data_IF_831538769703
#
_entry.id   IF_831538769703
#
_cell.length_a   1.000
_cell.length_b   1.000
_cell.length_c   1.000
_cell.angle_alpha   90.00
_cell.angle_beta   90.00
_cell.angle_gamma   90.00
#
_symmetry.space_group_name_H-M   'P 1'
#
loop_
_entity.id
_entity.type
_entity.pdbx_description
1 polymer ?
#
# COMPACT_ATOMS: atom_id res chain seq x y z
N UNK A 1 -4.49 23.03 2.09
CA UNK A 1 -2.75 22.56 0.91
C UNK A 1 -3.65 21.93 0.11
N UNK A 2 -2.86 21.23 -1.20
CA UNK A 2 -3.39 20.11 -1.73
C UNK A 2 -2.06 19.55 -1.41
N UNK A 3 -2.82 17.91 -0.80
CA UNK A 3 -2.17 16.75 -0.73
C UNK A 3 -2.20 15.42 -1.31
N UNK A 4 -1.10 14.49 -1.42
CA UNK A 4 -0.86 13.22 -2.16
C UNK A 4 -0.55 12.05 -1.23
N UNK A 5 -1.37 11.17 -1.13
CA UNK A 5 -0.66 9.90 -0.42
C UNK A 5 -0.08 8.90 -1.09
N UNK A 6 1.05 8.38 -0.10
CA UNK A 6 1.81 7.47 -1.51
C UNK A 6 2.01 6.12 -0.12
N UNK A 7 1.93 4.96 -1.05
CA UNK A 7 1.45 3.65 0.14
C UNK A 7 2.46 2.75 -0.47
N UNK A 8 3.95 2.32 0.46
CA UNK A 8 4.46 1.06 0.27
C UNK A 8 3.91 0.37 1.48
N UNK A 9 3.21 -1.09 0.64
CA UNK A 9 3.17 -2.32 1.32
C UNK A 9 3.96 -3.46 1.28
N UNK A 10 3.41 -4.11 2.43
CA UNK A 10 4.13 -5.63 2.49
C UNK A 10 3.43 -6.11 3.50
N UNK A 11 3.10 -7.89 3.74
CA UNK A 11 2.58 -9.02 3.97
C UNK A 11 2.18 -8.47 5.20
N UNK A 12 0.56 -7.63 5.54
CA UNK A 12 -0.45 -7.49 6.22
C UNK A 12 0.06 -5.81 6.78
N UNK A 13 0.44 -5.34 6.38
CA UNK A 13 0.52 -3.72 6.89
C UNK A 13 1.44 -2.89 5.60
N UNK A 14 0.92 -1.48 5.57
CA UNK A 14 1.91 -1.10 4.73
C UNK A 14 2.57 0.64 5.26
N UNK A 15 3.49 1.29 4.52
CA UNK A 15 3.47 2.81 5.11
C UNK A 15 3.16 3.32 4.66
N UNK A 16 2.11 4.60 5.25
CA UNK A 16 1.73 5.66 4.81
C UNK A 16 2.29 7.01 4.90
N UNK A 17 2.55 7.69 3.58
CA UNK A 17 3.24 8.65 3.77
C UNK A 17 2.00 9.95 3.02
N UNK A 18 1.54 10.85 3.43
CA UNK A 18 1.20 12.28 2.83
C UNK A 18 2.06 13.25 2.45
N UNK A 19 2.24 13.87 1.88
CA UNK A 19 2.85 14.92 1.57
C UNK A 19 1.89 15.99 0.73
N UNK A 20 2.14 17.43 1.25
CA UNK A 20 1.41 18.74 0.76
C UNK A 20 1.96 19.58 0.38
N UNK A 21 1.66 20.14 -0.55
CA UNK A 21 2.03 21.56 -1.20
C UNK A 21 1.75 22.80 -0.35
N UNK A 22 3.35 23.66 0.08
CA UNK A 22 3.04 25.06 1.01
C UNK A 22 4.03 25.68 0.68
N UNK A 23 3.51 27.04 0.50
CA UNK A 23 4.43 28.11 -0.27
C UNK A 23 6.05 27.66 -0.98
N UNK A 24 5.46 27.22 -1.92
CA UNK A 24 6.69 26.89 -2.93
C UNK A 24 7.68 25.66 -2.73
N UNK A 25 7.53 25.10 -1.59
CA UNK A 25 7.50 23.76 -1.08
C UNK A 25 6.77 22.70 -1.00
N UNK A 26 7.45 21.61 -0.58
CA UNK A 26 7.02 20.33 -0.04
C UNK A 26 6.44 20.38 1.87
N UNK A 27 5.85 19.73 2.37
CA UNK A 27 5.70 19.32 3.85
C UNK A 27 5.47 17.76 4.08
N UNK A 28 6.19 16.95 4.94
CA UNK A 28 5.38 16.01 5.29
C UNK A 28 3.99 16.06 6.02
N UNK A 29 2.58 15.97 5.85
CA UNK A 29 1.29 16.34 6.18
C UNK A 29 1.44 15.06 7.71
N UNK A 30 0.93 13.82 7.04
CA UNK A 30 0.97 12.53 7.89
C UNK A 30 2.29 11.55 7.47
N UNK A 31 2.62 10.52 8.35
CA UNK A 31 3.31 9.65 8.38
C UNK A 31 2.81 8.26 9.28
N UNK A 32 2.40 7.07 8.82
CA UNK A 32 2.07 6.54 9.38
C UNK A 32 2.65 4.72 8.79
N UNK A 33 2.24 4.00 9.75
CA UNK A 33 2.36 2.54 9.65
C UNK A 33 0.85 1.96 10.17
N UNK A 34 0.19 1.50 8.51
CA UNK A 34 -1.36 1.14 8.87
C UNK A 34 -1.16 -0.50 8.90
N UNK A 35 -1.75 -1.34 9.58
CA UNK A 35 -1.96 -2.96 9.58
C UNK A 35 -3.08 -2.80 8.36
N UNK A 36 -3.38 -3.86 7.90
CA UNK A 36 -3.78 -4.67 6.69
C UNK A 36 -4.65 -5.77 7.02
N UNK A 37 -4.25 -6.27 8.25
CA UNK A 37 -4.82 -7.52 9.17
C UNK A 37 -5.20 -7.13 10.29
N UNK A 38 -6.27 -7.94 10.99
CA UNK A 38 -6.84 -8.01 11.94
C UNK A 38 -6.11 -9.45 12.92
N UNK A 39 -5.76 -10.64 12.26
CA UNK A 39 -5.47 -11.73 12.38
C UNK A 39 -3.85 -12.31 11.84
N UNK A 40 -2.97 -12.40 12.56
CA UNK A 40 -1.86 -12.85 12.58
C UNK A 40 -1.15 -13.87 10.97
N UNK A 41 -2.46 -14.92 11.34
CA UNK A 41 -2.55 -15.75 9.90
C UNK A 41 -2.15 -15.02 9.35
N UNK A 42 -3.42 -14.06 8.72
CA UNK A 42 -3.84 -13.52 7.59
C UNK A 42 -3.41 -11.79 6.94
N UNK A 43 -1.36 -12.31 7.31
CA UNK A 43 -0.35 -11.70 6.82
C UNK A 43 -0.39 -12.44 5.78
N UNK A 44 -0.07 -13.97 5.76
CA UNK A 44 0.16 -14.84 4.94
C UNK A 44 -0.93 -15.83 4.60
N UNK A 45 -2.10 -15.58 3.94
CA UNK A 45 -3.45 -16.52 3.96
C UNK A 45 -2.53 -17.87 2.99
N UNK A 46 -1.81 -17.63 1.73
CA UNK A 46 -1.13 -19.14 1.27
C UNK A 46 -0.40 -19.98 1.91
N UNK A 47 0.32 -19.45 2.95
CA UNK A 47 1.40 -20.24 3.45
C UNK A 47 0.18 -20.50 5.00
N UNK A 48 -0.70 -19.76 5.48
CA UNK A 48 -1.38 -20.21 6.28
C UNK A 48 -2.67 -21.37 6.11
N UNK A 49 -3.17 -21.50 4.53
CA UNK A 49 -3.29 -22.38 3.66
C UNK A 49 -2.31 -23.53 3.05
N UNK A 50 -1.62 -23.65 3.53
CA UNK A 50 -0.45 -24.92 3.00
C UNK A 50 -0.63 -25.90 3.32
N UNK A 51 -0.99 -26.65 4.38
CA UNK A 51 -0.89 -27.45 4.88
C UNK A 51 -2.67 -28.28 4.89
N UNK A 52 -3.72 -27.24 4.81
CA UNK A 52 -4.75 -27.40 5.00
C UNK A 52 -5.30 -28.68 3.40
N UNK A 53 -6.38 -29.53 3.44
CA UNK A 53 -6.98 -29.98 2.43
C UNK A 53 -7.36 -28.97 1.63
N UNK A 54 -7.84 -29.40 0.16
CA UNK A 54 -7.75 -27.90 -0.84
C UNK A 54 -9.27 -27.20 -0.72
N UNK A 55 -10.73 -27.84 -0.40
CA UNK A 55 -11.75 -27.05 0.52
C UNK A 55 -11.52 -25.90 1.45
N UNK A 56 -11.17 -26.37 2.46
CA UNK A 56 -9.89 -25.58 3.98
C UNK A 56 -9.15 -24.59 3.58
N UNK A 57 -8.24 -24.72 2.68
CA UNK A 57 -7.17 -24.32 1.98
C UNK A 57 -7.89 -22.70 1.24
N UNK A 58 -8.74 -23.24 0.43
CA UNK A 58 -9.46 -21.88 -0.57
C UNK A 58 -10.08 -21.52 0.41
N UNK A 59 -11.11 -21.60 1.27
CA UNK A 59 -11.70 -21.26 2.25
C UNK A 59 -10.58 -19.97 3.00
N UNK A 60 -10.21 -20.71 3.90
CA UNK A 60 -9.01 -19.58 4.44
C UNK A 60 -7.99 -18.32 3.59
N UNK A 61 -7.65 -18.91 2.29
CA UNK A 61 -7.10 -17.49 1.39
C UNK A 61 -8.20 -16.86 1.11
N UNK A 62 -9.65 -17.30 0.74
CA UNK A 62 -10.60 -16.15 0.38
C UNK A 62 -11.22 -15.11 1.39
N UNK A 63 -10.92 -15.79 3.06
CA UNK A 63 -11.01 -15.10 4.21
C UNK A 63 -10.03 -14.24 4.57
N UNK A 64 -8.57 -14.50 4.33
CA UNK A 64 -7.83 -13.43 4.37
C UNK A 64 -7.52 -12.68 3.36
N UNK A 65 -8.13 -12.56 1.98
CA UNK A 65 -8.07 -11.65 0.72
C UNK A 65 -9.19 -10.86 1.76
N UNK A 66 -10.31 -11.34 1.49
CA UNK A 66 -11.80 -10.23 1.76
C UNK A 66 -10.97 -10.02 3.10
N UNK A 67 -10.46 -9.92 4.03
CA UNK A 67 -9.92 -9.46 5.65
C UNK A 67 -9.12 -8.38 5.20
N UNK A 68 -8.49 -8.55 4.06
CA UNK A 68 -7.19 -7.55 3.88
C UNK A 68 -7.92 -6.27 2.76
N UNK A 69 -9.18 -6.65 1.86
CA UNK A 69 -9.65 -5.46 1.38
C UNK A 69 -10.56 -4.64 1.77
N UNK A 70 -11.31 -5.02 3.36
CA UNK A 70 -12.20 -4.59 4.00
C UNK A 70 -11.09 -3.88 5.18
N UNK A 71 -9.78 -4.14 5.37
CA UNK A 71 -9.28 -3.39 6.29
C UNK A 71 -8.48 -2.03 5.34
N UNK A 72 -8.11 -2.55 4.53
CA UNK A 72 -7.55 -1.44 3.66
C UNK A 72 -8.75 -0.16 3.28
N UNK A 73 -9.85 -0.98 3.09
CA UNK A 73 -10.80 0.49 2.47
C UNK A 73 -11.35 0.92 4.19
N UNK A 74 -11.23 0.30 5.15
CA UNK A 74 -11.34 1.23 6.45
C UNK A 74 -10.25 2.38 6.49
N UNK A 75 -8.52 1.85 6.49
CA UNK A 75 -7.62 2.70 6.99
C UNK A 75 -7.89 3.67 5.79
N UNK A 76 -8.30 3.29 4.07
CA UNK A 76 -8.28 4.84 3.77
C UNK A 76 -9.39 5.69 3.78
N UNK A 77 -10.72 4.82 4.54
CA UNK A 77 -11.69 6.15 4.58
C UNK A 77 -11.37 6.86 6.51
N UNK A 78 -10.65 6.36 6.84
CA UNK A 78 -9.66 6.77 8.10
C UNK A 78 -9.02 7.93 7.04
N UNK A 79 -7.57 7.90 6.21
CA UNK A 79 -7.33 8.66 5.45
C UNK A 79 -7.97 9.64 5.03
N UNK A 80 -8.93 9.77 3.97
CA UNK A 80 -10.11 10.48 3.68
C UNK A 80 -10.58 11.60 4.86
N UNK A 81 -11.44 10.42 6.08
CA UNK A 81 -11.21 11.29 7.11
C UNK A 81 -10.53 12.82 7.75
N UNK A 82 -9.34 12.21 8.09
CA UNK A 82 -8.09 12.68 8.96
C UNK A 82 -7.50 14.06 7.40
N UNK A 83 -7.64 13.32 6.51
CA UNK A 83 -7.46 15.00 5.04
C UNK A 83 -8.65 15.65 4.66
N UNK A 84 -10.35 16.03 5.68
CA UNK A 84 -11.20 16.59 5.29
C UNK A 84 -10.76 17.86 5.02
N UNK A 85 -9.85 18.65 5.82
CA UNK A 85 -9.42 19.94 5.96
C UNK A 85 -8.56 20.55 4.58
N UNK A 86 -8.06 19.39 3.39
CA UNK A 86 -7.36 19.25 2.54
C UNK A 86 -7.82 19.10 1.36
N UNK A 87 -7.48 19.15 0.10
CA UNK A 87 -7.73 19.01 -0.88
C UNK A 87 -6.47 18.10 -1.73
N UNK A 88 -7.69 16.51 -1.75
CA UNK A 88 -6.67 15.56 -1.98
C UNK A 88 -6.43 15.20 -3.79
N UNK A 89 -5.45 15.76 -4.15
CA UNK A 89 -4.89 15.35 -5.57
C UNK A 89 -4.91 14.25 -5.56
N UNK A 90 -4.75 12.84 -4.74
CA UNK A 90 -4.93 11.45 -5.38
C UNK A 90 -4.06 11.02 -4.23
N UNK A 91 -3.59 9.39 -4.76
CA UNK A 91 -3.22 8.64 -4.27
C UNK A 91 -1.78 7.50 -5.09
N UNK A 92 -0.83 7.59 -4.66
CA UNK A 92 -0.15 6.05 -5.03
C UNK A 92 0.27 4.98 -4.38
N UNK A 93 -0.10 3.69 -4.79
CA UNK A 93 0.58 2.88 -4.75
C UNK A 93 1.54 2.28 -5.22
N UNK A 94 2.42 1.34 -4.41
CA UNK A 94 3.60 1.13 -5.17
C UNK A 94 3.52 -0.28 -5.15
N UNK A 95 3.60 -0.87 -6.30
CA UNK A 95 3.47 -2.33 -6.74
C UNK A 95 4.64 -2.96 -7.27
N UNK A 96 4.91 -3.96 -6.95
CA UNK A 96 5.42 -5.24 -7.50
C UNK A 96 5.11 -5.59 -9.15
N UNK A 97 6.13 -6.95 -9.46
CA UNK A 97 5.64 -6.85 -10.60
C UNK A 97 4.45 -7.67 -10.91
N UNK A 98 3.69 -7.84 -11.86
CA UNK A 98 2.63 -8.62 -11.96
C UNK A 98 2.58 -9.92 -11.39
N UNK A 99 1.23 -10.65 -10.97
CA UNK A 99 0.99 -11.37 -10.95
C UNK A 99 0.98 -12.23 -12.18
N UNK A 100 1.32 -14.20 -12.23
CA UNK A 100 1.50 -14.48 -13.14
C UNK A 100 0.67 -15.17 -13.27
N UNK A 101 -0.33 -15.67 -14.42
CA UNK A 101 -1.52 -17.02 -14.04
C UNK A 101 -1.64 -17.69 -14.01
N UNK A 102 -1.28 -18.23 -12.30
CA UNK A 102 -1.15 -19.69 -11.65
C UNK A 102 -2.35 -19.77 -11.09
N UNK A 103 -2.47 -21.40 -11.07
CA UNK A 103 -3.52 -21.89 -10.53
C UNK A 103 -3.22 -21.71 -9.08
N UNK A 104 -4.43 -21.87 -8.40
CA UNK A 104 -4.16 -21.97 -6.66
C UNK A 104 -3.62 -23.07 -6.52
N UNK A 105 -3.37 -23.98 -6.74
CA UNK A 105 -2.20 -25.20 -6.86
C UNK A 105 -0.95 -24.77 -7.44
N UNK A 106 -1.10 -24.18 -8.24
CA UNK A 106 0.41 -23.90 -8.53
C UNK A 106 0.94 -23.39 -7.85
N UNK A 107 0.21 -22.03 -6.77
CA UNK A 107 0.80 -20.93 -5.55
C UNK A 107 1.02 -21.75 -4.78
N UNK A 108 0.04 -22.89 -4.69
CA UNK A 108 0.32 -23.57 -3.19
C UNK A 108 1.71 -24.46 -3.36
N UNK A 109 1.81 -25.35 -4.71
CA UNK A 109 3.00 -26.32 -5.05
C UNK A 109 4.35 -25.53 -4.21
N UNK A 110 4.93 -23.98 -4.10
CA UNK A 110 5.87 -23.55 -4.34
C UNK A 110 5.88 -22.42 -3.47
N UNK A 111 7.05 -22.35 -2.24
CA UNK A 111 6.84 -21.08 -1.50
C UNK A 111 6.58 -19.84 -2.12
N UNK A 112 8.04 -19.58 -3.12
CA UNK A 112 8.47 -18.13 -3.70
C UNK A 112 7.06 -17.75 -4.68
N UNK A 113 5.74 -18.78 -4.98
CA UNK A 113 4.69 -18.50 -5.76
C UNK A 113 3.54 -18.04 -4.62
N UNK A 114 3.90 -18.34 -3.48
CA UNK A 114 3.00 -17.83 -2.54
C UNK A 114 3.13 -16.50 -1.72
N UNK A 115 4.69 -16.22 -1.23
CA UNK A 115 5.27 -14.78 -1.57
C UNK A 115 4.73 -14.24 -2.04
N UNK A 116 5.00 -14.22 -3.86
CA UNK A 116 4.55 -13.60 -5.14
C UNK A 116 3.13 -12.86 -4.80
N UNK A 117 2.32 -13.85 -4.15
CA UNK A 117 0.72 -14.09 -3.94
C UNK A 117 0.25 -13.04 -3.20
N UNK A 118 1.20 -13.08 -2.08
CA UNK A 118 0.93 -12.43 -0.79
C UNK A 118 1.39 -10.87 -1.25
N UNK A 119 2.56 -10.73 -1.52
CA UNK A 119 3.23 -9.77 -2.14
C UNK A 119 2.06 -9.01 -3.20
N UNK A 120 1.49 -9.34 -3.84
CA UNK A 120 0.49 -8.78 -4.86
C UNK A 120 -1.01 -7.93 -4.23
N UNK A 121 -1.23 -8.96 -3.22
CA UNK A 121 -2.43 -9.01 -2.28
C UNK A 121 -2.83 -7.41 -2.08
N UNK A 122 -1.66 -7.25 -0.97
CA UNK A 122 -2.00 -5.92 -0.16
C UNK A 122 -2.01 -4.62 -1.05
N UNK A 123 -1.11 -4.36 -1.91
CA UNK A 123 -1.18 -3.29 -3.03
C UNK A 123 -2.37 -3.44 -3.78
N UNK A 124 -3.13 -4.07 -3.77
CA UNK A 124 -4.00 -4.27 -5.06
C UNK A 124 -5.34 -4.42 -3.90
N UNK A 125 -5.40 -4.49 -2.61
CA UNK A 125 -6.51 -4.52 -1.81
C UNK A 125 -6.28 -2.71 -1.46
N UNK A 126 -5.04 -2.33 -1.47
CA UNK A 126 -5.04 -0.97 -1.06
C UNK A 126 -5.35 0.33 -2.61
N UNK A 127 -5.16 -0.24 -3.24
CA UNK A 127 -5.62 0.14 -4.73
C UNK A 127 -7.18 0.59 -5.04
N UNK A 128 -7.94 -1.02 -5.06
CA UNK A 128 -9.50 -0.88 -4.95
C UNK A 128 -10.23 -0.50 -3.44
N UNK A 129 -9.25 0.29 -2.31
CA UNK A 129 -9.92 0.99 -1.49
C UNK A 129 -9.68 2.02 -1.44
N UNK A 130 -8.64 2.72 -2.45
CA UNK A 130 -8.64 4.33 -3.04
C UNK A 130 -9.58 4.42 -4.05
N UNK A 131 -10.05 3.22 -4.82
CA UNK A 131 -11.16 3.65 -5.55
C UNK A 131 -12.55 3.77 -5.26
N UNK A 132 -12.87 2.70 -3.88
CA UNK A 132 -14.08 2.78 -3.29
C UNK A 132 -14.31 3.48 -2.13
N UNK A 133 -13.23 4.73 -1.97
CA UNK A 133 -13.24 5.92 -1.77
C UNK A 133 -13.36 6.96 -2.43
N UNK A 134 -13.67 6.95 -4.25
CA UNK A 134 -13.13 8.15 -4.99
C UNK A 134 -12.22 8.58 -4.97
N UNK A 135 -11.26 8.40 -5.03
CA UNK A 135 -9.70 8.89 -4.90
C UNK A 135 -9.48 8.16 -6.58
N UNK A 136 -8.69 9.27 -6.60
CA UNK A 136 -7.96 8.99 -8.04
C UNK A 136 -6.68 7.86 -7.84
N UNK A 137 -5.96 6.75 -7.44
CA UNK A 137 -5.26 6.30 -7.65
C UNK A 137 -4.35 5.75 -8.79
N UNK A 138 -2.88 5.45 -8.57
CA UNK A 138 -1.95 5.12 -9.78
C UNK A 138 -1.23 4.12 -8.92
N UNK A 139 -1.46 3.16 -10.06
CA UNK A 139 -0.19 1.90 -9.42
C UNK A 139 0.90 2.48 -10.09
N UNK A 140 2.05 2.33 -9.04
CA UNK A 140 3.60 2.50 -9.31
C UNK A 140 4.26 1.59 -9.17
N UNK A 141 5.08 1.41 -10.35
CA UNK A 141 6.24 0.18 -10.41
C UNK A 141 6.90 0.16 -9.54
N UNK A 142 7.84 -0.54 -8.14
CA UNK A 142 8.63 -0.51 -8.02
C UNK A 142 9.82 -0.67 -8.49
N UNK A 143 10.56 -0.99 -9.91
CA UNK A 143 11.12 -1.72 -10.50
C UNK A 143 11.33 0.03 -10.90
N UNK A 144 12.64 0.38 -11.17
CA UNK A 144 12.82 1.44 -12.14
C UNK A 144 12.41 2.81 -10.97
N UNK A 145 11.66 2.96 -9.50
CA UNK A 145 11.89 3.93 -9.14
C UNK A 145 12.73 4.56 -8.31
N UNK A 146 13.52 5.73 -8.57
CA UNK A 146 14.64 6.28 -8.30
C UNK A 146 14.10 7.06 -7.23
N UNK A 147 14.66 7.39 -5.88
CA UNK A 147 14.40 8.13 -5.04
C UNK A 147 14.34 9.96 -4.92
N UNK A 148 13.64 10.27 -4.72
CA UNK A 148 13.67 11.98 -5.12
C UNK A 148 14.39 12.59 -3.63
N UNK A 149 15.59 13.22 -4.59
CA UNK A 149 16.47 14.08 -3.13
C UNK A 149 15.99 14.63 -2.36
N UNK A 150 14.66 15.23 -3.01
CA UNK A 150 13.84 16.26 -2.23
C UNK A 150 13.43 15.36 -0.83
N UNK A 151 12.69 13.94 -1.19
CA UNK A 151 12.54 13.09 -0.09
C UNK A 151 13.56 13.11 0.89
N UNK A 152 14.56 12.77 1.24
CA UNK A 152 15.32 13.18 1.95
C UNK A 152 15.62 14.07 2.63
N UNK A 153 15.64 15.38 2.20
CA UNK A 153 15.63 16.50 3.46
C UNK A 153 14.17 16.60 3.78
N UNK A 154 12.71 15.80 3.16
CA UNK A 154 12.11 16.32 4.15
C UNK A 154 12.03 15.12 5.35
N UNK A 155 12.20 14.05 5.19
CA UNK A 155 12.84 13.31 6.21
C UNK A 155 13.61 13.57 7.51
N UNK A 156 14.80 14.61 7.11
CA UNK A 156 15.04 15.13 8.19
C UNK A 156 13.88 16.34 9.12
N UNK A 157 13.20 16.73 8.67
CA UNK A 157 12.27 17.85 9.42
C UNK A 157 10.94 16.79 9.71
N UNK A 158 10.53 15.54 9.62
CA UNK A 158 9.79 14.65 9.42
C UNK A 158 10.39 13.58 10.66
N UNK A 159 11.38 13.79 10.90
CA UNK A 159 11.67 12.41 12.03
C UNK A 159 11.60 11.29 11.90
N UNK A 160 12.25 10.30 12.93
CA UNK A 160 12.15 9.05 12.44
C UNK A 160 10.77 8.19 12.92
N UNK A 161 10.27 7.16 12.40
CA UNK A 161 10.93 6.45 11.68
C UNK A 161 11.26 6.93 10.00
N UNK A 162 11.91 6.97 9.04
CA UNK A 162 12.41 7.30 7.41
C UNK A 162 12.98 6.49 7.04
N UNK A 163 12.71 5.03 7.26
CA UNK A 163 13.17 4.20 6.53
C UNK A 163 12.99 4.19 4.70
N UNK A 164 13.65 2.91 4.52
CA UNK A 164 13.10 3.07 2.64
C UNK A 164 11.95 2.63 2.05
N UNK A 165 10.90 2.32 3.08
CA UNK A 165 9.27 2.23 3.05
C UNK A 165 8.98 3.84 2.73
N UNK A 166 9.01 4.48 4.25
CA UNK A 166 8.64 5.73 4.27
C UNK A 166 9.48 6.58 2.90
N UNK A 167 10.55 6.74 2.67
CA UNK A 167 10.97 7.46 1.53
C UNK A 167 10.46 6.71 0.18
N UNK A 168 10.33 5.25 0.02
CA UNK A 168 9.48 4.89 -1.58
C UNK A 168 7.77 5.44 -1.14
N UNK A 169 7.47 5.39 -0.12
CA UNK A 169 6.10 6.21 -0.11
C UNK A 169 6.02 7.61 -0.29
N UNK A 170 6.85 8.50 0.27
CA UNK A 170 6.92 9.39 0.27
C UNK A 170 7.06 10.48 -1.26
N UNK A 171 8.35 9.63 -1.61
CA UNK A 171 8.75 9.62 -3.74
C UNK A 171 7.06 9.24 -4.64
N UNK A 172 6.45 8.31 -3.91
CA UNK A 172 5.25 8.14 -4.92
C UNK A 172 4.12 8.84 -4.67
N UNK A 173 3.89 9.87 -3.60
CA UNK A 173 2.94 10.49 -3.26
C UNK A 173 3.66 12.01 -3.61
N UNK A 174 4.92 12.07 -3.55
CA UNK A 174 5.55 13.63 -4.42
C UNK A 174 5.03 13.90 -5.83
N UNK A 175 5.46 12.44 -6.74
CA UNK A 175 4.97 12.13 -8.05
C UNK A 175 3.75 12.43 -8.34
N UNK A 176 2.37 11.86 -7.35
CA UNK A 176 1.41 12.09 -7.79
C UNK A 176 0.98 13.25 -7.31
N UNK A 177 1.71 14.43 -6.27
CA UNK A 177 1.05 15.66 -6.09
C UNK A 177 1.38 16.49 -6.99
N UNK A 178 2.91 16.21 -7.81
CA UNK A 178 3.48 17.30 -9.03
C UNK A 178 2.51 16.62 -10.24
N UNK A 179 2.21 15.69 -10.86
CA UNK A 179 1.75 15.52 -11.55
C UNK A 179 0.12 16.10 -12.17
N UNK A 180 -0.72 16.64 -10.60
CA UNK A 180 -1.68 16.65 -11.09
C UNK A 180 -1.88 18.62 -10.72
N UNK A 181 -0.99 19.14 -11.15
CA UNK A 181 -0.82 20.15 -11.12
C UNK A 181 -0.75 20.93 -12.35
#
# INVERSE_FOLDING_TARGET
>A
MRIAAGFKAHSGWAALVVIGSSDGGFVVVDRRRIELVDEVWAKQPYHAAEQLPEVEARRLVQRGVASAHRIAEREMRVFVKRSARHEIAGCAVIVGSPMPDWTFEQIRSVHVRMHKAEGVLFPAALIAAAEACDLNVVAVPEKGLTLDDRVVTLGKSAGPPWGKDQKTAATAALITLANVA
#
